data_IF_131177520726
#
_entry.id   IF_131177520726
#
_cell.length_a   1.000
_cell.length_b   1.000
_cell.length_c   1.000
_cell.angle_alpha   90.00
_cell.angle_beta   90.00
_cell.angle_gamma   90.00
#
_symmetry.space_group_name_H-M   'P 1'
#
loop_
_entity.id
_entity.type
_entity.pdbx_description
1 polymer ?
#
# COMPACT_ATOMS: atom_id res chain seq x y z
N UNK A 1 48.73 24.47 13.17
CA UNK A 1 49.09 24.02 12.07
C UNK A 1 49.25 22.53 12.56
N UNK A 2 47.98 21.42 11.12
CA UNK A 2 48.45 20.24 10.64
C UNK A 2 48.72 18.81 11.52
N UNK A 3 48.10 18.08 12.25
CA UNK A 3 47.22 16.94 11.53
C UNK A 3 47.82 16.12 12.04
N UNK A 4 46.89 15.03 13.27
CA UNK A 4 46.95 13.82 12.98
C UNK A 4 47.63 12.43 12.53
N UNK A 5 48.00 11.52 13.51
CA UNK A 5 48.24 9.85 12.76
C UNK A 5 47.29 9.02 13.39
N UNK A 6 46.66 8.41 12.61
CA UNK A 6 45.95 7.48 13.41
C UNK A 6 46.17 5.78 13.23
N UNK A 7 46.13 5.26 14.19
CA UNK A 7 46.55 4.01 14.61
C UNK A 7 45.97 3.13 13.41
N UNK A 8 46.58 2.36 12.99
CA UNK A 8 46.80 1.69 11.54
C UNK A 8 46.44 0.37 12.05
N UNK A 9 45.08 0.39 11.82
CA UNK A 9 44.91 -1.63 12.59
C UNK A 9 45.00 -2.08 11.00
N UNK A 10 46.16 -3.41 11.57
CA UNK A 10 46.54 -4.45 10.86
C UNK A 10 45.91 -5.42 10.67
N UNK A 11 44.97 -5.72 9.52
CA UNK A 11 44.51 -7.00 9.89
C UNK A 11 45.27 -8.22 9.98
N UNK A 12 44.93 -9.07 10.66
CA UNK A 12 45.21 -10.76 10.91
C UNK A 12 44.96 -11.47 9.81
N UNK A 13 45.64 -11.30 9.08
CA UNK A 13 45.44 -12.48 7.78
C UNK A 13 44.54 -13.66 7.67
N UNK A 14 45.38 -14.34 8.93
CA UNK A 14 44.59 -15.07 9.12
C UNK A 14 42.77 -15.64 9.36
N UNK A 15 42.93 -14.26 10.02
CA UNK A 15 41.47 -13.87 11.04
C UNK A 15 40.60 -13.73 9.65
N UNK A 16 41.37 -12.43 8.66
CA UNK A 16 40.57 -12.46 7.22
C UNK A 16 39.99 -13.35 6.52
N UNK A 17 41.39 -14.33 6.04
CA UNK A 17 40.91 -15.47 5.63
C UNK A 17 39.79 -16.24 6.36
N UNK A 18 39.64 -16.33 7.64
CA UNK A 18 38.81 -17.41 8.51
C UNK A 18 37.24 -16.66 8.17
N UNK A 19 37.09 -15.27 8.23
CA UNK A 19 36.12 -14.79 7.68
C UNK A 19 35.62 -14.65 6.69
N UNK A 20 36.28 -14.92 5.97
CA UNK A 20 35.49 -15.20 4.08
C UNK A 20 35.45 -16.13 4.17
N UNK A 21 35.73 -17.07 4.41
CA UNK A 21 35.39 -18.48 4.22
C UNK A 21 34.14 -18.79 5.52
N UNK A 22 33.78 -18.01 6.39
CA UNK A 22 32.76 -17.85 6.68
C UNK A 22 31.50 -17.25 6.25
N UNK A 23 31.87 -16.17 5.72
CA UNK A 23 31.03 -15.68 4.38
C UNK A 23 30.19 -16.55 3.56
N UNK A 24 31.23 -16.92 2.67
CA UNK A 24 31.21 -17.44 1.32
C UNK A 24 30.17 -19.24 2.22
N UNK A 25 30.56 -19.20 3.24
CA UNK A 25 29.77 -20.71 4.18
C UNK A 25 28.58 -19.94 4.22
N UNK A 26 28.19 -19.41 4.90
CA UNK A 26 27.01 -18.39 5.12
C UNK A 26 25.75 -18.56 3.75
N UNK A 27 26.82 -18.33 2.75
CA UNK A 27 26.16 -17.52 1.30
C UNK A 27 26.09 -19.09 0.40
N UNK A 28 26.19 -20.11 0.53
CA UNK A 28 26.31 -21.40 -0.63
C UNK A 28 25.15 -22.28 0.62
N UNK A 29 25.46 -21.90 1.93
CA UNK A 29 24.39 -22.43 2.54
C UNK A 29 22.66 -21.53 2.78
N UNK A 30 22.70 -20.76 2.32
CA UNK A 30 21.84 -19.74 2.14
C UNK A 30 21.00 -19.98 0.53
N UNK A 31 21.36 -20.11 -0.30
CA UNK A 31 21.90 -20.75 -1.70
C UNK A 31 21.17 -21.88 -1.52
N UNK A 32 21.74 -23.03 -1.23
CA UNK A 32 21.32 -24.48 -0.90
C UNK A 32 20.00 -24.60 0.30
N UNK A 33 19.61 -23.90 0.88
CA UNK A 33 18.47 -23.63 1.62
C UNK A 33 17.62 -23.09 0.98
N UNK A 34 17.40 -22.36 -0.10
CA UNK A 34 16.79 -21.68 -0.63
C UNK A 34 16.16 -22.68 -1.79
N UNK A 35 17.48 -23.54 -2.62
CA UNK A 35 16.62 -24.11 -3.30
C UNK A 35 16.43 -25.51 -3.32
N UNK A 36 16.36 -25.85 -1.76
CA UNK A 36 15.81 -26.89 -0.99
C UNK A 36 14.13 -26.83 -0.39
N UNK A 37 14.02 -25.45 -0.43
CA UNK A 37 13.02 -25.16 0.20
C UNK A 37 12.02 -24.19 -0.81
N UNK A 38 11.98 -24.25 -2.07
CA UNK A 38 11.13 -23.42 -2.88
C UNK A 38 9.59 -22.57 -1.91
N UNK A 39 9.26 -23.56 -1.14
CA UNK A 39 7.90 -22.99 -0.75
C UNK A 39 8.27 -21.56 0.11
N UNK A 40 9.31 -20.86 0.69
CA UNK A 40 8.98 -19.81 1.28
C UNK A 40 9.11 -18.23 0.83
N UNK A 41 8.63 -18.80 -0.48
CA UNK A 41 7.84 -17.23 -1.27
C UNK A 41 6.63 -17.31 -1.84
N UNK A 42 5.74 -18.72 -1.14
CA UNK A 42 3.88 -18.62 -1.70
C UNK A 42 3.97 -18.97 0.24
N UNK A 43 3.70 -17.46 0.60
CA UNK A 43 1.55 -17.69 1.14
C UNK A 43 2.25 -16.43 1.68
N UNK A 44 2.08 -15.13 0.79
CA UNK A 44 1.39 -14.18 1.62
C UNK A 44 -0.24 -14.85 1.99
N UNK A 45 -0.47 -14.93 3.54
CA UNK A 45 -1.49 -14.98 3.81
C UNK A 45 -2.59 -13.65 3.46
N UNK A 46 -3.17 -13.91 2.37
CA UNK A 46 -4.20 -12.54 1.67
C UNK A 46 -4.84 -12.31 3.49
N UNK A 47 -4.92 -11.13 3.94
CA UNK A 47 -5.84 -10.95 4.86
C UNK A 47 -6.67 -9.45 4.62
N UNK A 48 -7.40 -9.31 3.49
CA UNK A 48 -8.62 -8.31 3.81
C UNK A 48 -8.68 -7.34 3.31
N UNK A 49 -9.86 -7.09 2.10
CA UNK A 49 -10.62 -5.56 1.73
C UNK A 49 -10.47 -5.85 0.31
N UNK A 50 -11.13 -6.51 -0.52
CA UNK A 50 -11.21 -6.20 -1.78
C UNK A 50 -11.46 -4.67 -2.27
N UNK A 51 -10.99 -3.82 -3.53
CA UNK A 51 -11.92 -3.42 -3.82
C UNK A 51 -12.10 -4.04 -5.51
N UNK A 52 -11.04 -4.69 -6.06
CA UNK A 52 -11.53 -5.66 -7.15
C UNK A 52 -11.10 -6.86 -7.54
N UNK A 53 -12.83 -7.33 -7.17
CA UNK A 53 -13.06 -8.77 -7.30
C UNK A 53 -12.28 -9.65 -8.58
N UNK A 54 -11.80 -10.03 -8.67
CA UNK A 54 -10.48 -10.87 -9.69
C UNK A 54 -9.88 -11.89 -8.11
N UNK A 55 -10.09 -12.95 -8.56
CA UNK A 55 -9.70 -14.42 -7.88
C UNK A 55 -8.92 -14.73 -8.52
N UNK A 56 -7.47 -13.51 -9.01
CA UNK A 56 -6.51 -13.81 -9.82
C UNK A 56 -5.51 -13.66 -8.71
N UNK A 57 -4.36 -14.10 -9.27
CA UNK A 57 -2.88 -14.01 -8.53
C UNK A 57 -2.74 -12.28 -8.71
N UNK A 58 -2.75 -11.43 -7.73
CA UNK A 58 -2.44 -9.69 -7.97
C UNK A 58 -1.36 -9.67 -8.71
N UNK A 59 -0.43 -10.51 -9.01
CA UNK A 59 0.90 -9.90 -9.57
C UNK A 59 0.95 -10.60 -11.34
N UNK A 60 -0.20 -11.32 -11.08
CA UNK A 60 -0.44 -11.16 -13.05
C UNK A 60 -1.42 -10.72 -13.27
N UNK A 61 -2.22 -9.44 -12.39
CA UNK A 61 -3.02 -8.01 -13.11
C UNK A 61 -1.77 -7.38 -13.02
N UNK A 62 -0.70 -7.10 -12.10
CA UNK A 62 0.64 -5.95 -12.32
C UNK A 62 0.90 -6.49 -13.67
N UNK A 63 1.29 -7.96 -14.13
CA UNK A 63 2.29 -7.86 -15.24
C UNK A 63 1.20 -7.64 -16.62
N UNK A 64 -0.04 -8.37 -16.54
CA UNK A 64 -0.71 -7.56 -17.51
C UNK A 64 -0.61 -5.85 -17.92
N UNK A 65 -0.98 -5.05 -16.57
CA UNK A 65 -1.20 -3.72 -16.70
C UNK A 65 -0.26 -3.02 -17.34
N UNK A 66 1.55 -3.44 -16.74
CA UNK A 66 2.59 -3.27 -17.02
C UNK A 66 2.91 -3.26 -17.82
N UNK A 67 2.55 -4.08 -18.91
CA UNK A 67 2.56 -4.52 -20.42
C UNK A 67 1.49 -3.19 -21.01
N UNK A 68 0.64 -3.16 -20.77
CA UNK A 68 -0.26 -2.13 -21.50
C UNK A 68 0.52 -0.33 -21.12
N UNK A 69 1.17 -0.41 -20.14
CA UNK A 69 1.89 0.73 -19.71
C UNK A 69 3.20 0.87 -20.46
N UNK A 70 3.66 -0.20 -20.95
CA UNK A 70 5.07 -0.49 -21.85
C UNK A 70 4.26 0.17 -23.02
N UNK A 71 3.12 -0.10 -23.63
CA UNK A 71 2.81 0.11 -24.83
C UNK A 71 2.01 1.57 -25.09
N UNK A 72 1.60 2.26 -23.84
CA UNK A 72 0.94 3.24 -23.33
C UNK A 72 1.16 3.52 -22.53
N UNK A 73 2.27 4.52 -22.18
CA UNK A 73 2.53 5.26 -20.78
C UNK A 73 1.42 6.26 -20.13
N UNK A 74 0.43 6.51 -21.15
CA UNK A 74 -0.62 7.21 -20.86
C UNK A 74 -1.62 6.74 -20.56
N UNK A 75 -1.81 5.36 -20.47
CA UNK A 75 -3.00 4.41 -19.94
C UNK A 75 -4.00 4.61 -18.56
N UNK A 76 -4.42 5.71 -18.60
CA UNK A 76 -4.30 5.48 -17.16
C UNK A 76 -5.57 4.49 -16.75
N UNK A 77 -6.25 3.76 -17.23
CA UNK A 77 -6.99 2.42 -16.89
C UNK A 77 -5.80 1.69 -16.32
N UNK A 78 -5.16 1.45 -17.19
CA UNK A 78 -4.22 0.50 -16.94
C UNK A 78 -2.95 0.93 -15.49
N UNK A 79 -3.01 2.28 -15.45
CA UNK A 79 -2.33 2.70 -14.24
C UNK A 79 -3.29 2.29 -12.94
N UNK A 80 -4.46 2.64 -12.68
CA UNK A 80 -5.29 2.60 -12.02
C UNK A 80 -5.34 0.78 -11.79
N UNK A 81 -5.51 -0.48 -12.89
CA UNK A 81 -5.30 -1.60 -12.71
C UNK A 81 -3.84 -1.91 -12.09
N UNK A 82 -2.66 -1.19 -12.39
CA UNK A 82 -1.73 -1.32 -11.94
C UNK A 82 -0.98 -1.08 -10.77
N UNK A 83 -1.97 -0.17 -10.10
CA UNK A 83 -1.99 0.88 -8.78
C UNK A 83 -2.97 0.05 -7.55
N UNK A 84 -4.28 -0.47 -8.32
CA UNK A 84 -5.06 -1.82 -7.60
C UNK A 84 -4.42 -3.10 -7.39
N UNK A 85 -3.92 -3.56 -8.19
CA UNK A 85 -3.11 -4.73 -7.93
C UNK A 85 -1.51 -4.95 -7.16
N UNK A 86 -0.78 -3.59 -7.17
CA UNK A 86 0.20 -3.32 -6.30
C UNK A 86 -0.12 -3.35 -4.78
N UNK A 87 -1.76 -2.58 -4.55
CA UNK A 87 -2.27 -2.59 -3.34
C UNK A 87 -2.46 -3.76 -2.44
N UNK A 88 -3.06 -4.72 -3.21
CA UNK A 88 -3.93 -6.02 -3.33
C UNK A 88 -2.63 -6.98 -3.02
N UNK A 89 -1.45 -6.57 -3.78
CA UNK A 89 -0.12 -7.42 -3.57
C UNK A 89 0.55 -6.28 -1.99
N UNK A 90 0.10 -5.66 -1.20
CA UNK A 90 0.60 -5.06 -0.09
C UNK A 90 1.78 -4.05 -0.45
N UNK A 91 2.08 -3.99 -1.82
CA UNK A 91 2.94 -2.80 -2.02
C UNK A 91 3.03 -2.09 -2.37
N UNK A 92 2.44 -1.17 -1.28
CA UNK A 92 1.71 -0.04 -0.74
C UNK A 92 2.72 1.56 -1.93
N UNK A 93 4.24 1.18 -1.66
CA UNK A 93 5.24 1.94 -1.52
C UNK A 93 4.78 2.33 -3.81
N UNK A 94 4.62 1.21 -4.52
CA UNK A 94 4.65 0.76 -5.96
C UNK A 94 3.35 1.32 -6.03
N UNK A 95 1.93 1.09 -5.47
CA UNK A 95 0.52 1.62 -5.66
C UNK A 95 1.15 3.42 -5.86
N UNK A 96 1.50 3.70 -4.66
CA UNK A 96 1.34 4.91 -4.68
C UNK A 96 2.53 5.49 -5.51
N UNK A 97 3.39 5.36 -6.54
CA UNK A 97 4.23 5.81 -7.39
C UNK A 97 3.08 5.77 -8.57
N UNK A 98 2.39 4.31 -8.67
CA UNK A 98 1.26 4.49 -10.02
C UNK A 98 0.40 5.39 -9.99
N UNK A 99 -0.19 5.86 -8.93
CA UNK A 99 -1.10 6.60 -8.25
C UNK A 99 -0.77 8.05 -8.51
N UNK A 100 0.25 8.46 -7.92
CA UNK A 100 0.92 9.76 -8.47
C UNK A 100 1.05 10.21 -9.57
N UNK A 101 1.54 9.41 -10.88
CA UNK A 101 1.54 9.51 -11.79
C UNK A 101 -0.20 9.35 -12.64
N UNK A 102 -1.27 8.70 -12.02
CA UNK A 102 -2.74 8.71 -12.14
C UNK A 102 -3.60 10.03 -12.38
N UNK A 103 -2.78 10.53 -11.01
CA UNK A 103 -3.41 11.68 -10.34
C UNK A 103 -3.63 12.79 -11.07
N UNK A 104 -1.88 12.91 -12.00
CA UNK A 104 -1.32 13.90 -12.85
C UNK A 104 -2.24 13.80 -14.21
N UNK A 105 -2.74 13.22 -14.91
CA UNK A 105 -3.88 12.67 -16.19
C UNK A 105 -5.08 12.58 -15.52
N UNK A 106 -5.57 12.15 -14.58
CA UNK A 106 -6.98 12.27 -13.86
C UNK A 106 -7.25 13.00 -12.67
N UNK A 107 -6.52 13.60 -12.21
CA UNK A 107 -7.10 14.29 -10.90
C UNK A 107 -8.51 13.99 -10.23
N UNK A 108 -9.74 14.20 -10.89
CA UNK A 108 -10.60 13.46 -10.60
C UNK A 108 -11.11 12.40 -10.73
N UNK A 109 -10.60 11.30 -11.27
CA UNK A 109 -11.26 10.17 -10.85
C UNK A 109 -11.42 9.51 -9.62
N UNK A 110 -12.34 9.07 -9.85
CA UNK A 110 -13.00 9.00 -8.65
C UNK A 110 -12.21 7.46 -7.62
N UNK A 111 -12.01 6.72 -8.70
CA UNK A 111 -11.58 5.23 -8.52
C UNK A 111 -9.86 5.40 -7.98
N UNK A 112 -9.00 6.27 -8.47
CA UNK A 112 -7.80 6.91 -8.58
C UNK A 112 -8.15 7.56 -7.07
N UNK A 113 -8.81 8.45 -7.16
CA UNK A 113 -8.72 9.22 -5.55
C UNK A 113 -8.54 8.27 -3.99
N UNK A 114 -10.12 7.57 -4.45
CA UNK A 114 -10.53 6.37 -3.84
C UNK A 114 -8.84 5.77 -3.31
N UNK A 115 -8.35 4.90 -4.13
CA UNK A 115 -7.02 3.98 -4.01
C UNK A 115 -5.98 4.52 -3.82
N UNK A 116 -5.93 5.87 -3.97
CA UNK A 116 -4.62 6.52 -3.32
C UNK A 116 -5.20 7.09 -1.88
N UNK A 117 -6.22 7.34 -1.83
CA UNK A 117 -6.46 7.41 -0.02
C UNK A 117 -5.93 6.24 0.98
N UNK A 118 -6.63 4.87 0.36
CA UNK A 118 -6.43 3.85 1.11
C UNK A 118 -4.88 3.54 0.72
N UNK A 119 -4.07 3.73 0.04
CA UNK A 119 -2.52 3.38 -0.15
C UNK A 119 -2.40 4.94 0.82
N UNK A 120 -2.48 5.46 0.61
CA UNK A 120 -1.78 7.02 1.54
C UNK A 120 -1.90 6.73 3.20
N UNK A 121 -3.26 5.94 3.12
CA UNK A 121 -3.27 5.78 4.55
C UNK A 121 -2.41 4.27 5.68
N UNK A 122 -2.63 3.49 4.65
CA UNK A 122 -1.68 2.48 5.22
C UNK A 122 -0.05 2.43 4.92
N UNK A 123 0.15 3.69 4.41
CA UNK A 123 1.40 4.18 4.23
C UNK A 123 1.86 5.15 5.49
N UNK A 124 0.88 5.30 6.35
CA UNK A 124 1.00 6.19 7.67
C UNK A 124 0.72 8.02 7.26
N UNK A 125 0.49 8.36 5.86
CA UNK A 125 0.37 9.36 5.58
C UNK A 125 -1.12 10.23 5.91
N UNK A 126 -2.28 9.83 7.05
CA UNK A 126 -3.71 10.12 6.83
C UNK A 126 -3.71 11.48 6.72
N UNK A 127 -3.21 12.51 6.89
CA UNK A 127 -3.26 13.95 6.36
C UNK A 127 -3.37 14.04 4.67
N UNK A 128 -2.81 13.39 4.34
CA UNK A 128 -2.46 13.25 2.68
C UNK A 128 -4.33 12.64 2.19
N UNK A 129 -3.92 11.15 2.96
CA UNK A 129 -5.43 10.40 2.53
C UNK A 129 -6.64 11.27 2.61
N UNK A 130 -6.64 11.86 3.94
CA UNK A 130 -8.27 12.54 4.19
C UNK A 130 -8.32 13.67 2.94
N UNK A 131 -7.64 14.25 2.11
CA UNK A 131 -7.71 15.26 1.18
C UNK A 131 -8.10 14.65 0.24
N UNK A 132 -7.43 13.16 -0.30
CA UNK A 132 -8.23 12.35 -1.46
C UNK A 132 -9.31 11.98 -1.27
N UNK A 133 -9.92 11.90 -0.05
CA UNK A 133 -11.24 11.35 -0.11
C UNK A 133 -12.50 12.58 0.44
N UNK A 134 -11.70 13.94 0.45
CA UNK A 134 -12.62 15.11 1.00
C UNK A 134 -12.55 15.23 -0.68
N UNK A 135 -11.80 14.88 -1.44
CA UNK A 135 -11.91 15.40 -2.76
C UNK A 135 -13.06 14.43 -3.25
N UNK A 136 -12.64 13.24 -3.22
CA UNK A 136 -13.62 11.81 -3.77
C UNK A 136 -15.13 12.43 -3.47
N UNK A 137 -15.16 13.00 -2.20
CA UNK A 137 -16.65 13.06 -1.76
C UNK A 137 -17.07 14.31 -1.96
N UNK A 138 -16.57 15.41 -2.79
CA UNK A 138 -16.70 16.71 -3.14
C UNK A 138 -17.27 16.05 -4.71
N UNK A 139 -16.88 15.50 -5.13
CA UNK A 139 -17.27 14.85 -6.64
C UNK A 139 -18.64 13.51 -6.23
N UNK A 140 -18.87 12.87 -5.53
CA UNK A 140 -19.58 12.21 -4.85
C UNK A 140 -19.93 12.18 -3.62
N UNK A 141 -20.95 13.01 -2.90
CA UNK A 141 -21.32 13.23 -1.54
C UNK A 141 -21.93 12.01 -0.93
N UNK A 142 -22.45 11.05 -2.02
CA UNK A 142 -22.97 9.90 -1.56
C UNK A 142 -22.67 8.88 -1.44
N UNK A 143 -20.93 8.56 -2.05
CA UNK A 143 -19.90 7.62 -1.85
C UNK A 143 -20.02 7.06 -0.48
N UNK A 144 -20.62 5.92 -0.13
CA UNK A 144 -20.71 5.54 1.45
C UNK A 144 -19.11 4.83 1.61
N UNK A 145 -18.39 4.25 0.26
CA UNK A 145 -17.45 4.12 0.99
C UNK A 145 -16.42 4.79 1.09
N UNK A 146 -15.99 6.05 0.21
CA UNK A 146 -15.83 7.17 0.23
C UNK A 146 -15.50 8.09 1.83
N UNK A 147 -17.12 7.84 2.63
CA UNK A 147 -16.99 8.28 3.58
C UNK A 147 -17.05 7.41 4.86
N UNK A 148 -16.67 6.08 4.30
CA UNK A 148 -16.36 5.22 5.52
C UNK A 148 -14.64 5.11 6.04
N UNK A 149 -14.10 5.53 4.57
CA UNK A 149 -12.97 5.12 4.49
C UNK A 149 -12.18 6.89 5.18
N UNK A 150 -12.51 7.82 4.75
CA UNK A 150 -12.57 9.25 5.29
C UNK A 150 -12.85 9.48 6.90
N UNK A 151 -13.79 8.25 7.22
CA UNK A 151 -13.94 8.39 8.99
C UNK A 151 -13.20 7.78 9.80
N UNK A 152 -12.56 6.36 8.92
CA UNK A 152 -11.78 5.97 9.40
C UNK A 152 -10.48 6.73 9.53
N UNK A 153 -10.04 7.55 8.70
CA UNK A 153 -8.77 8.09 8.50
C UNK A 153 -8.94 9.50 9.52
N UNK A 154 -9.59 9.78 10.11
CA UNK A 154 -10.19 10.60 11.09
C UNK A 154 -9.84 10.08 12.59
N UNK A 155 -10.72 8.72 12.57
CA UNK A 155 -10.77 8.30 13.88
C UNK A 155 -9.08 7.74 14.22
N UNK A 156 -8.38 7.21 13.50
CA UNK A 156 -7.33 6.20 13.95
C UNK A 156 -5.94 6.86 12.96
N UNK A 157 -6.23 7.59 12.01
CA UNK A 157 -4.98 8.40 11.58
C UNK A 157 -4.77 9.82 11.92
N UNK A 158 -5.80 10.54 12.20
CA UNK A 158 -6.00 12.01 13.30
C UNK A 158 -6.32 12.00 13.91
N UNK A 159 -6.63 11.12 14.97
CA UNK A 159 -7.79 10.92 16.27
C UNK A 159 -8.81 12.29 16.63
N UNK A 160 -9.52 12.15 15.55
CA UNK A 160 -9.99 13.04 15.43
C UNK A 160 -11.70 12.61 15.34
N UNK A 161 -12.06 12.04 16.59
CA UNK A 161 -13.87 11.29 16.50
C UNK A 161 -14.77 12.21 16.06
N UNK A 162 -14.43 13.56 16.49
CA UNK A 162 -15.90 14.63 16.04
C UNK A 162 -15.73 14.46 14.67
N UNK A 163 -14.61 14.57 13.68
CA UNK A 163 -15.30 14.07 11.87
C UNK A 163 -15.15 13.13 12.01
N UNK A 164 -15.02 11.87 12.22
CA UNK A 164 -15.13 10.64 11.78
C UNK A 164 -16.55 10.35 12.27
N UNK A 165 -17.60 10.76 13.17
CA UNK A 165 -18.45 10.20 13.54
C UNK A 165 -19.42 11.12 12.82
N UNK A 166 -20.18 11.63 12.30
CA UNK A 166 -21.23 12.42 11.15
C UNK A 166 -20.63 11.50 9.82
N UNK A 167 -19.32 11.05 9.72
CA UNK A 167 -19.41 10.21 8.38
C UNK A 167 -19.83 8.83 8.37
N UNK A 168 -19.53 8.24 9.49
CA UNK A 168 -20.16 6.96 10.05
C UNK A 168 -21.52 6.72 10.11
N UNK A 169 -22.14 7.65 10.63
CA UNK A 169 -23.25 7.98 10.81
C UNK A 169 -24.37 7.83 9.17
N UNK A 170 -23.45 8.99 8.67
CA UNK A 170 -23.94 8.99 7.36
C UNK A 170 -23.60 7.77 6.19
N UNK A 171 -22.89 7.10 6.20
CA UNK A 171 -22.88 5.25 5.86
C UNK A 171 -23.67 4.55 6.40
N UNK A 172 -24.50 4.65 7.77
CA UNK A 172 -25.81 3.84 8.21
C UNK A 172 -26.54 4.21 8.04
N UNK A 173 -26.92 5.79 7.36
CA UNK A 173 -28.26 6.29 7.10
C UNK A 173 -28.39 5.93 5.31
N UNK A 174 -27.06 5.83 4.52
CA UNK A 174 -27.10 5.61 2.96
C UNK A 174 -27.73 4.17 2.38
N UNK A 175 -28.73 4.35 1.78
CA UNK A 175 -29.69 2.93 1.81
C UNK A 175 -28.34 2.26 0.33
N UNK A 176 -27.77 2.84 0.47
CA UNK A 176 -27.08 1.93 -0.98
C UNK A 176 -25.94 1.29 -0.27
N UNK A 177 -25.51 1.61 1.09
CA UNK A 177 -24.36 1.00 1.63
C UNK A 177 -25.17 -0.13 1.52
N UNK A 178 -23.82 -1.08 1.81
CA UNK A 178 -24.24 -2.76 2.45
C UNK A 178 -24.11 -2.93 3.22
N UNK A 179 -24.65 -4.14 3.77
CA UNK A 179 -24.76 -5.02 5.46
C UNK A 179 -23.60 -4.85 6.30
N UNK A 180 -21.99 -5.25 5.62
CA UNK A 180 -21.42 -5.38 5.95
C UNK A 180 -20.67 -3.85 6.55
N UNK A 181 -20.68 -3.02 5.51
CA UNK A 181 -19.93 -1.81 5.70
C UNK A 181 -20.74 -0.53 6.90
N UNK A 182 -22.12 -1.02 6.98
CA UNK A 182 -23.22 -0.76 8.03
C UNK A 182 -22.67 -0.87 9.41
N UNK A 183 -22.37 -2.57 9.72
CA UNK A 183 -22.21 -2.71 10.76
C UNK A 183 -20.68 -2.77 11.33
N UNK A 184 -19.98 -2.26 10.55
CA UNK A 184 -18.09 -1.94 10.93
C UNK A 184 -18.83 -0.50 11.35
N UNK A 185 -19.26 0.68 10.41
CA UNK A 185 -19.68 1.46 10.88
C UNK A 185 -20.33 1.89 12.50
N UNK A 186 -21.48 1.20 12.51
CA UNK A 186 -21.70 0.56 13.64
C UNK A 186 -21.00 0.33 15.10
N UNK A 187 -20.17 -0.56 14.69
CA UNK A 187 -19.34 -0.67 15.77
C UNK A 187 -18.00 0.62 16.02
N UNK A 188 -18.10 0.81 15.14
CA UNK A 188 -16.67 2.46 15.00
C UNK A 188 -17.09 3.42 15.91
N UNK A 189 -18.83 3.40 15.99
CA UNK A 189 -19.65 4.21 16.64
C UNK A 189 -19.67 3.95 18.14
N UNK A 190 -19.65 2.95 18.33
CA UNK A 190 -19.12 2.02 20.04
C UNK A 190 -18.52 3.05 21.11
N UNK A 191 -18.55 3.55 22.15
CA UNK A 191 -17.50 3.82 22.97
C UNK A 191 -16.79 2.60 23.49
#
# INVERSE_FOLDING_TARGET
MKTSAAGAFRPNKPLLGLMLLCLAGMFVWSFVYRAEHPALVASVEMRGGDPHGGEGDPMQAVMAAMSRLQANPEDVDAMEEAAGAFAAAEMWDKALAVLEKAAVKAPDEKHILNLHGVTLFRLERPAEAAKKFERLLALEPGNFQGQFNLAAVYKYGLEDMAKARPLFEAVLANPMADMQTKRQAQQELTP
#
